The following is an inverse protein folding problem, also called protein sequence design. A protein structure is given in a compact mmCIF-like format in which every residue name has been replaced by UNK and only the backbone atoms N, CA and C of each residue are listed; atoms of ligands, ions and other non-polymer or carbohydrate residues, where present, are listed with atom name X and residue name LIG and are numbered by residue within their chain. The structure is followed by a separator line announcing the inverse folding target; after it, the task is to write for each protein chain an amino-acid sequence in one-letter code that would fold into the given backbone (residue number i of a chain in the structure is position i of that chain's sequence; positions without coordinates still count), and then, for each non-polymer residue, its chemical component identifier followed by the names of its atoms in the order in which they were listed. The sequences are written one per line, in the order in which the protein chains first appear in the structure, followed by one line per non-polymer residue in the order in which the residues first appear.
data_IF_925406651264
#
_entry.id   IF_925406651264
#
_cell.length_a   1.000
_cell.length_b   1.000
_cell.length_c   1.000
_cell.angle_alpha   90.00
_cell.angle_beta   90.00
_cell.angle_gamma   90.00
#
_symmetry.space_group_name_H-M   'P 1'
#
loop_
_entity.id
_entity.type
_entity.pdbx_description
1 polymer ?
#
# COMPACT_ATOMS: atom_id res chain seq x y z
N UNK A 1 2.96 -4.60 16.09
CA UNK A 1 1.62 -4.81 15.22
C UNK A 1 1.27 -3.66 14.11
N UNK A 2 1.13 -4.36 13.30
CA UNK A 2 0.65 -2.82 12.44
C UNK A 2 -0.99 -2.78 12.59
N UNK A 3 -1.07 -1.58 13.03
CA UNK A 3 -2.42 -0.57 13.36
C UNK A 3 -3.00 -0.67 12.16
N UNK A 4 -4.11 -0.92 11.55
CA UNK A 4 -4.95 -0.02 10.67
C UNK A 4 -6.37 0.59 11.25
N UNK A 5 -6.67 1.75 10.47
CA UNK A 5 -7.65 2.27 10.85
C UNK A 5 -8.94 2.18 9.43
N UNK A 6 -9.41 1.45 9.55
CA UNK A 6 -10.83 1.44 9.07
C UNK A 6 -11.64 2.05 9.13
N UNK A 7 -12.24 3.03 8.45
CA UNK A 7 -13.46 3.84 9.02
C UNK A 7 -14.08 3.99 7.68
N UNK A 8 -15.44 3.52 7.94
CA UNK A 8 -16.45 3.82 6.85
C UNK A 8 -17.09 5.31 7.00
N UNK A 9 -17.31 6.03 6.17
CA UNK A 9 -17.59 7.31 5.93
C UNK A 9 -19.00 7.47 5.10
N UNK A 10 -20.01 7.35 6.01
CA UNK A 10 -21.86 7.81 5.34
C UNK A 10 -22.23 8.73 6.21
N UNK A 11 -22.06 9.71 7.03
CA UNK A 11 -22.70 10.82 8.07
C UNK A 11 -21.01 11.61 8.48
N UNK A 12 -21.63 12.59 8.82
CA UNK A 12 -20.49 13.91 9.79
C UNK A 12 -20.00 13.52 11.27
N UNK A 13 -20.60 12.32 11.67
CA UNK A 13 -20.00 11.94 13.16
C UNK A 13 -18.63 11.14 12.64
N UNK A 14 -18.52 10.35 11.56
CA UNK A 14 -17.66 9.71 11.10
C UNK A 14 -16.20 10.33 10.87
N UNK A 15 -16.30 11.79 10.13
CA UNK A 15 -15.30 12.71 9.55
C UNK A 15 -14.25 12.93 11.34
N UNK A 16 -15.33 12.96 12.57
CA UNK A 16 -14.65 12.91 13.74
C UNK A 16 -13.51 11.78 14.31
N UNK A 17 -13.81 10.04 13.57
CA UNK A 17 -13.51 9.02 13.95
C UNK A 17 -12.44 9.73 12.89
N UNK A 18 -12.89 9.34 11.90
CA UNK A 18 -10.89 9.82 10.70
C UNK A 18 -10.32 10.58 11.31
N UNK A 19 -10.43 11.99 11.96
CA UNK A 19 -9.57 12.66 12.49
C UNK A 19 -8.44 12.28 13.31
N UNK A 20 -9.59 11.53 14.52
CA UNK A 20 -9.05 10.87 15.65
C UNK A 20 -8.30 9.46 15.23
N UNK A 21 -8.45 9.00 14.02
CA UNK A 21 -7.62 8.02 13.44
C UNK A 21 -6.29 8.69 13.17
N UNK A 22 -6.25 9.59 12.45
CA UNK A 22 -5.11 10.17 11.83
C UNK A 22 -4.30 10.70 13.07
N UNK A 23 -4.74 11.28 14.60
CA UNK A 23 -3.73 11.43 15.39
C UNK A 23 -3.05 10.59 16.31
N UNK A 24 -3.95 9.46 16.19
CA UNK A 24 -3.32 8.35 16.60
C UNK A 24 -2.30 7.43 15.88
N UNK A 25 -2.53 7.49 14.86
CA UNK A 25 -1.36 7.25 13.57
C UNK A 25 -0.33 8.00 13.52
N UNK A 26 -0.56 9.46 13.50
CA UNK A 26 0.68 10.09 14.13
C UNK A 26 1.51 9.85 15.18
N UNK A 27 0.36 10.07 15.89
CA UNK A 27 1.33 9.37 17.80
C UNK A 27 1.74 8.09 17.52
N UNK A 28 1.77 6.99 16.85
CA UNK A 28 2.28 5.57 16.81
C UNK A 28 3.27 6.05 15.59
N UNK A 29 3.23 7.10 14.72
CA UNK A 29 4.61 7.34 13.48
C UNK A 29 5.38 8.49 14.11
N UNK A 30 5.34 8.44 15.16
CA UNK A 30 6.16 9.32 16.30
C UNK A 30 6.06 10.78 15.53
N UNK A 31 5.08 11.50 15.04
CA UNK A 31 5.19 12.86 14.33
C UNK A 31 5.42 13.82 15.71
N UNK A 32 5.76 15.00 15.43
CA UNK A 32 5.47 16.35 16.21
C UNK A 32 4.37 16.67 16.16
N UNK A 33 3.91 17.94 17.37
CA UNK A 33 2.63 18.05 17.06
C UNK A 33 1.74 18.70 15.74
N UNK A 34 3.12 19.63 15.15
CA UNK A 34 2.25 20.37 14.05
C UNK A 34 1.89 19.75 12.43
N UNK A 35 2.82 18.14 12.44
CA UNK A 35 2.45 17.56 11.40
C UNK A 35 1.53 16.38 11.88
N UNK A 36 0.91 16.26 13.00
CA UNK A 36 -0.28 15.41 13.23
C UNK A 36 -1.40 16.33 13.41
N UNK A 37 -1.18 17.17 13.61
CA UNK A 37 -1.99 19.07 13.22
C UNK A 37 -2.53 18.84 11.60
N UNK A 38 -1.27 18.23 11.00
CA UNK A 38 -1.63 18.17 9.43
C UNK A 38 -2.29 17.02 8.78
N UNK A 39 -1.51 15.72 9.17
CA UNK A 39 -2.03 14.31 9.08
C UNK A 39 -4.11 14.80 9.90
N UNK A 40 -4.14 15.29 10.91
CA UNK A 40 -5.63 15.23 10.96
C UNK A 40 -6.52 16.03 10.16
N UNK A 41 -5.52 17.16 9.86
CA UNK A 41 -6.40 18.04 9.39
C UNK A 41 -6.86 17.20 7.64
N UNK A 42 -5.68 16.98 6.64
CA UNK A 42 -5.83 16.30 5.72
C UNK A 42 -6.70 15.18 5.33
N UNK A 43 -6.84 14.15 6.77
CA UNK A 43 -7.84 13.20 6.70
C UNK A 43 -8.97 13.51 6.84
N UNK A 44 -9.79 14.68 7.80
CA UNK A 44 -10.41 15.39 7.75
C UNK A 44 -11.30 15.89 7.07
N UNK A 45 -10.62 16.94 5.82
CA UNK A 45 -10.92 16.98 4.41
C UNK A 45 -10.91 15.81 3.50
N UNK A 46 -10.24 14.63 3.45
CA UNK A 46 -10.47 13.53 2.45
C UNK A 46 -11.44 12.87 3.09
N UNK A 47 -12.22 12.83 4.29
CA UNK A 47 -13.61 12.67 4.58
C UNK A 47 -14.94 13.66 3.96
N UNK A 48 -14.36 14.90 4.74
CA UNK A 48 -15.06 15.41 4.47
C UNK A 48 -15.77 15.41 3.05
N UNK A 49 -14.90 15.42 1.68
CA UNK A 49 -14.88 14.80 0.47
C UNK A 49 -15.82 14.18 -0.22
N UNK A 50 -15.66 12.73 0.69
CA UNK A 50 -16.35 11.67 0.72
C UNK A 50 -17.83 11.88 0.75
N UNK A 51 -18.36 12.21 1.97
CA UNK A 51 -20.09 12.63 2.02
C UNK A 51 -20.01 14.37 1.24
N UNK A 52 -19.53 14.85 1.11
CA UNK A 52 -19.87 15.90 -0.24
C UNK A 52 -20.32 15.78 -1.51
N UNK A 53 -19.23 14.91 -1.92
CA UNK A 53 -19.10 14.56 -3.44
C UNK A 53 -19.39 13.48 -3.86
N UNK A 54 -19.31 12.50 -2.70
CA UNK A 54 -19.63 10.86 -3.53
C UNK A 54 -20.85 10.20 -2.70
N UNK A 55 -21.31 10.99 -1.80
CA UNK A 55 -22.20 10.45 -0.48
C UNK A 55 -21.87 9.20 0.20
N UNK A 56 -20.72 8.79 0.74
CA UNK A 56 -19.76 8.48 1.20
C UNK A 56 -18.81 7.65 0.83
N UNK A 57 -18.19 6.72 1.61
CA UNK A 57 -17.45 6.35 1.02
C UNK A 57 -16.39 5.61 2.44
N UNK A 58 -14.49 5.21 2.26
CA UNK A 58 -14.05 4.70 3.35
C UNK A 58 -12.82 5.47 3.14
N UNK A 59 -12.32 5.79 4.68
CA UNK A 59 -10.95 6.30 4.95
C UNK A 59 -10.66 4.99 5.51
N UNK A 60 -9.02 4.42 5.03
CA UNK A 60 -8.18 3.76 5.31
C UNK A 60 -6.70 4.84 5.88
N UNK A 61 -6.43 4.45 7.00
CA UNK A 61 -4.86 5.08 8.12
C UNK A 61 -3.92 4.42 8.20
N UNK A 62 -3.08 4.07 7.84
CA UNK A 62 -1.86 3.16 8.35
C UNK A 62 -0.78 3.86 8.75
N UNK A 63 0.55 3.15 9.42
CA UNK A 63 1.71 3.36 9.30
C UNK A 63 2.60 3.12 8.70
N UNK A 64 2.75 3.43 7.20
CA UNK A 64 3.76 2.91 6.49
C UNK A 64 5.03 3.46 7.05
N UNK A 65 6.24 2.31 6.54
CA UNK A 65 7.77 2.53 6.56
C UNK A 65 8.01 3.19 5.66
N UNK A 66 9.26 4.29 4.58
CA UNK A 66 10.49 4.20 3.68
C UNK A 66 10.30 2.89 3.64
N UNK A 67 11.06 3.05 2.62
CA UNK A 67 12.02 1.09 2.07
C UNK A 67 13.42 1.77 3.36
N UNK A 68 13.53 0.85 4.18
CA UNK A 68 14.77 0.21 5.42
C UNK A 68 15.89 0.48 4.48
N UNK A 69 16.90 1.02 4.61
CA UNK A 69 17.99 0.69 3.98
C UNK A 69 18.69 -0.40 4.84
N UNK A 70 19.53 -1.43 4.06
CA UNK A 70 19.71 -2.41 4.91
C UNK A 70 20.86 -2.14 5.37
N UNK A 71 21.15 -2.16 6.59
CA UNK A 71 22.30 -1.68 7.95
C UNK A 71 21.97 0.07 8.26
N UNK A 72 20.67 0.73 8.04
CA UNK A 72 20.25 1.97 8.31
C UNK A 72 19.29 1.43 9.54
N UNK A 73 19.31 3.20 10.09
CA UNK A 73 18.29 3.27 11.25
C UNK A 73 17.14 3.14 10.46
N UNK A 74 15.44 2.85 11.16
CA UNK A 74 14.08 2.70 10.89
C UNK A 74 14.13 4.03 10.23
N UNK A 75 13.74 4.40 9.22
CA UNK A 75 13.70 5.59 7.89
C UNK A 75 12.57 6.06 8.88
N UNK A 76 12.06 7.54 8.84
CA UNK A 76 11.10 8.27 9.26
C UNK A 76 9.60 7.72 9.45
N UNK A 77 8.59 7.21 10.03
CA UNK A 77 7.38 6.41 9.71
C UNK A 77 6.59 7.46 9.19
N UNK A 78 5.74 7.48 8.40
CA UNK A 78 4.70 8.33 7.51
C UNK A 78 3.01 7.46 7.92
N UNK A 79 2.60 8.59 8.19
CA UNK A 79 1.02 8.32 7.99
C UNK A 79 0.60 8.61 6.77
N UNK A 80 -0.07 7.01 6.23
CA UNK A 80 -0.90 6.90 5.03
C UNK A 80 -2.54 7.68 5.31
N UNK A 81 -3.10 8.22 4.36
CA UNK A 81 -4.48 8.46 4.26
C UNK A 81 -4.86 7.98 3.42
N UNK A 82 -5.59 7.03 3.09
CA UNK A 82 -6.37 6.38 1.93
C UNK A 82 -7.73 6.87 1.87
N UNK A 83 -8.55 7.64 1.05
CA UNK A 83 -9.80 7.69 0.75
C UNK A 83 -10.04 7.06 -0.61
N UNK A 84 -11.09 6.50 -0.52
CA UNK A 84 -11.83 5.26 -1.16
C UNK A 84 -13.47 5.42 -1.30
N UNK A 85 -13.68 5.96 -2.65
CA UNK A 85 -15.15 6.60 -2.66
C UNK A 85 -15.69 4.99 -4.30
N UNK A 86 -16.89 5.11 -4.39
CA UNK A 86 -17.77 4.85 -5.84
C UNK A 86 -18.55 5.79 -6.40
N UNK A 87 -18.29 7.21 -5.91
CA UNK A 87 -19.43 8.19 -6.34
C UNK A 87 -19.22 8.62 -8.00
N UNK A 88 -19.60 9.88 -8.14
CA UNK A 88 -19.65 10.30 -9.54
C UNK A 88 -17.90 10.12 -10.40
N UNK A 89 -16.96 9.86 -9.33
CA UNK A 89 -15.90 10.82 -9.80
C UNK A 89 -15.73 11.67 -10.10
N UNK A 90 -14.36 12.44 -10.76
CA UNK A 90 -13.75 13.70 -10.91
C UNK A 90 -13.41 13.83 -12.70
N UNK A 91 -14.31 14.63 -13.35
CA UNK A 91 -13.91 14.71 -14.61
C UNK A 91 -12.84 15.18 -14.93
N UNK A 92 -12.48 16.38 -14.09
CA UNK A 92 -11.27 17.70 -14.67
C UNK A 92 -10.21 17.46 -13.00
N UNK A 93 -9.95 16.07 -13.14
CA UNK A 93 -8.74 16.38 -11.73
C UNK A 93 -7.58 17.81 -11.76
N UNK A 94 -7.17 18.03 -12.80
CA UNK A 94 -6.25 19.26 -13.09
C UNK A 94 -7.11 20.44 -12.28
N UNK A 95 -8.32 20.89 -12.61
CA UNK A 95 -8.57 21.57 -12.24
C UNK A 95 -9.25 21.80 -10.44
N UNK A 96 -9.45 20.36 -10.27
CA UNK A 96 -10.30 19.77 -8.94
C UNK A 96 -9.05 20.25 -7.65
N UNK A 97 -7.35 19.82 -8.51
CA UNK A 97 -6.36 20.55 -7.68
C UNK A 97 -5.85 21.66 -8.13
N UNK A 98 -6.61 22.51 -8.42
CA UNK A 98 -6.56 24.04 -8.90
C UNK A 98 -6.49 24.72 -7.42
N UNK A 99 -5.96 26.09 -7.44
CA UNK A 99 -6.33 26.69 -6.15
C UNK A 99 -8.37 27.17 -6.11
N UNK A 100 -8.68 27.22 -5.80
CA UNK A 100 -10.14 28.20 -5.93
C UNK A 100 -11.46 27.19 -5.91
N UNK A 101 -11.25 25.82 -6.05
CA UNK A 101 -11.85 24.91 -7.07
C UNK A 101 -12.75 24.92 -5.63
N UNK A 102 -13.92 25.39 -5.47
CA UNK A 102 -14.85 24.88 -4.28
C UNK A 102 -16.46 25.15 -4.92
N UNK A 103 -17.18 23.97 -5.38
CA UNK A 103 -18.51 23.64 -5.76
C UNK A 103 -19.45 23.94 -4.42
N UNK A 104 -19.03 24.20 -3.18
CA UNK A 104 -19.92 24.80 -2.07
C UNK A 104 -19.11 25.14 -1.25
N UNK A 105 -20.13 26.51 -0.71
CA UNK A 105 -19.57 27.60 0.63
C UNK A 105 -18.91 27.08 1.49
N UNK A 106 -17.23 26.19 1.11
CA UNK A 106 -16.22 25.45 2.23
C UNK A 106 -15.49 26.73 2.28
N UNK A 107 -14.84 27.01 3.77
CA UNK A 107 -13.15 27.53 3.55
C UNK A 107 -12.09 27.04 3.31
N UNK A 108 -12.34 27.11 1.85
CA UNK A 108 -11.21 27.20 0.98
C UNK A 108 -9.74 25.38 1.49
N UNK A 109 -10.31 24.97 1.92
CA UNK A 109 -9.15 23.44 2.04
C UNK A 109 -10.20 22.51 1.21
N UNK A 110 -9.43 22.08 -0.37
CA UNK A 110 -9.87 21.16 -1.02
C UNK A 110 -8.82 20.51 -1.11
N UNK A 111 -8.78 19.37 -2.11
CA UNK A 111 -7.52 18.64 -2.89
C UNK A 111 -6.34 19.52 -3.08
N UNK A 112 -6.62 20.30 -3.77
CA UNK A 112 -5.17 21.09 -3.74
C UNK A 112 -4.25 21.48 -1.96
N UNK A 113 -5.23 21.86 -1.47
CA UNK A 113 -4.71 21.94 0.13
C UNK A 113 -4.07 20.79 0.60
N UNK A 114 -4.80 19.56 0.62
CA UNK A 114 -4.36 18.34 0.83
C UNK A 114 -2.70 18.02 0.28
N UNK A 115 -3.20 18.10 -1.14
CA UNK A 115 -1.66 18.15 -2.52
C UNK A 115 -0.62 18.81 -1.59
N UNK A 116 -0.90 20.30 -1.60
CA UNK A 116 0.48 21.13 -0.61
C UNK A 116 1.11 20.80 0.57
N UNK A 117 0.01 20.27 0.96
CA UNK A 117 0.03 19.79 3.24
C UNK A 117 0.97 18.36 3.21
N UNK A 118 0.80 17.62 1.88
CA UNK A 118 1.67 16.15 2.45
C UNK A 118 2.40 15.90 1.26
N UNK A 119 3.51 15.56 2.35
CA UNK A 119 4.71 14.97 1.62
C UNK A 119 4.80 14.14 -0.04
N UNK A 120 3.60 13.16 0.24
CA UNK A 120 3.44 13.30 -0.98
C UNK A 120 1.50 12.70 -1.02
N UNK A 121 1.01 13.01 -2.31
CA UNK A 121 -0.49 13.07 -2.67
C UNK A 121 -0.15 12.35 -4.32
N UNK A 122 -0.77 11.93 -4.20
CA UNK A 122 -1.79 11.51 -5.21
C UNK A 122 -2.99 10.67 -5.67
N UNK A 123 -3.89 10.98 -6.64
CA UNK A 123 -5.31 10.40 -6.87
C UNK A 123 -5.29 10.20 -8.25
N UNK A 124 -6.17 9.02 -8.06
CA UNK A 124 -6.93 8.58 -9.53
C UNK A 124 -8.36 8.57 -9.29
N UNK A 125 -9.35 9.63 -10.68
CA UNK A 125 -10.55 9.42 -10.19
C UNK A 125 -11.03 9.35 -12.05
N UNK A 126 -12.22 8.53 -12.00
CA UNK A 126 -12.36 7.97 -13.69
C UNK A 126 -14.04 8.53 -13.34
N UNK A 127 -15.14 8.89 -14.50
CA UNK A 127 -16.38 9.23 -14.37
C UNK A 127 -17.04 8.14 -13.95
N UNK A 128 -17.97 7.91 -12.80
CA UNK A 128 -18.73 6.84 -13.20
C UNK A 128 -17.82 5.75 -12.09
N UNK A 129 -16.84 6.13 -11.91
CA UNK A 129 -16.30 4.97 -10.83
C UNK A 129 -16.04 5.24 -9.58
N UNK A 130 -15.72 6.49 -9.01
CA UNK A 130 -15.07 6.96 -7.90
C UNK A 130 -13.63 7.70 -8.02
N UNK A 131 -13.28 7.76 -6.85
CA UNK A 131 -12.56 8.67 -6.44
C UNK A 131 -11.12 7.88 -5.49
N UNK A 132 -10.25 7.69 -5.97
CA UNK A 132 -8.97 7.12 -4.52
C UNK A 132 -8.24 8.07 -4.56
N UNK A 133 -8.12 8.66 -3.20
CA UNK A 133 -6.42 9.96 -2.95
C UNK A 133 -5.93 8.84 -2.06
N UNK A 134 -4.90 9.10 -2.25
CA UNK A 134 -3.50 8.46 -1.09
C UNK A 134 -2.76 9.90 -0.77
N UNK A 135 -2.21 9.94 0.50
CA UNK A 135 -1.71 11.29 0.98
C UNK A 135 -1.11 10.30 2.48
N UNK A 136 0.28 11.20 2.10
CA UNK A 136 1.33 10.46 2.98
C UNK A 136 1.71 11.82 3.98
N UNK A 137 2.43 11.50 5.00
CA UNK A 137 2.79 12.48 6.06
C UNK A 137 3.92 11.88 7.23
N UNK A 138 5.08 12.79 7.06
CA UNK A 138 5.75 12.22 8.05
C UNK A 138 6.40 13.32 8.33
N UNK A 139 7.65 12.55 9.64
CA UNK A 139 8.43 13.86 10.03
C UNK A 139 9.58 15.08 8.85
N UNK A 140 9.81 16.40 9.14
CA UNK A 140 10.43 16.62 8.58
C UNK A 140 11.70 16.41 8.35
N UNK A 141 12.04 15.78 7.12
CA UNK A 141 13.74 15.26 7.33
C UNK A 141 14.82 16.39 8.16
N UNK A 142 15.90 15.73 8.74
CA UNK A 142 16.67 16.54 9.62
C UNK A 142 17.68 16.11 8.48
N UNK A 143 17.91 17.29 7.85
CA UNK A 143 18.98 17.37 7.05
C UNK A 143 19.08 17.39 5.13
N UNK A 144 19.87 17.67 4.30
CA UNK A 144 19.46 17.50 2.93
C UNK A 144 19.59 15.93 2.55
N UNK A 145 18.28 16.25 1.19
CA UNK A 145 17.88 14.78 0.80
C UNK A 145 19.10 14.12 -0.08
N UNK A 146 19.36 12.55 0.30
CA UNK A 146 20.48 11.94 -0.22
C UNK A 146 20.29 12.28 -1.85
N UNK A 147 21.45 11.47 -2.64
CA UNK A 147 21.27 11.67 -3.63
C UNK A 147 20.66 11.11 -4.54
N UNK A 148 19.72 10.57 -5.43
CA UNK A 148 18.68 9.50 -6.06
C UNK A 148 20.12 8.56 -6.25
N UNK A 149 19.55 6.95 -5.78
CA UNK A 149 20.74 5.92 -6.44
C UNK A 149 19.69 5.59 -7.68
N UNK A 150 19.98 4.27 -8.03
CA UNK A 150 19.45 3.80 -9.03
C UNK A 150 18.44 2.90 -8.73
N UNK A 151 18.02 2.73 -6.83
CA UNK A 151 17.22 1.66 -6.68
C UNK A 151 15.80 3.46 -5.98
N UNK A 152 16.07 4.05 -6.63
CA UNK A 152 15.11 5.35 -6.14
C UNK A 152 14.31 5.43 -7.64
N UNK A 153 14.43 4.29 -8.84
CA UNK A 153 13.67 4.44 -10.21
C UNK A 153 12.77 3.24 -9.41
N UNK A 154 12.83 2.59 -8.58
CA UNK A 154 11.41 1.51 -8.04
C UNK A 154 10.76 2.15 -7.56
N UNK A 155 9.33 2.31 -6.95
CA UNK A 155 8.70 3.15 -5.89
C UNK A 155 7.12 1.48 -5.83
N UNK A 156 7.67 1.54 -4.31
CA UNK A 156 6.81 0.53 -3.72
C UNK A 156 5.29 1.51 -2.94
N UNK A 157 4.23 0.72 -3.03
CA UNK A 157 3.45 1.45 -1.68
C UNK A 157 2.17 0.12 -1.83
N UNK A 158 0.87 0.21 -0.78
CA UNK A 158 0.25 -0.89 -0.69
C UNK A 158 -0.99 0.36 -0.09
N UNK A 159 -1.79 -0.78 0.57
CA UNK A 159 -3.32 -0.67 1.07
C UNK A 159 -3.50 -1.84 2.06
N UNK A 160 -4.29 -2.06 3.10
CA UNK A 160 -4.20 -3.13 4.13
C UNK A 160 -5.88 -2.92 4.15
N UNK A 161 -6.49 -3.57 4.22
CA UNK A 161 -8.03 -3.15 4.90
C UNK A 161 -8.68 -4.66 5.44
N UNK A 162 -8.02 -4.47 7.12
CA UNK A 162 -9.06 -5.45 8.32
C UNK A 162 -10.27 -5.63 7.94
N UNK A 163 -10.49 -7.02 8.07
CA UNK A 163 -12.28 -7.75 7.83
C UNK A 163 -12.47 -7.18 9.11
N UNK A 164 -13.69 -6.86 8.65
CA UNK A 164 -15.21 -6.60 9.83
C UNK A 164 -14.90 -5.42 10.59
N UNK A 165 -13.52 -4.25 10.18
CA UNK A 165 -13.28 -3.10 11.36
C UNK A 165 -12.71 -3.87 11.95
N UNK A 166 -11.71 -5.08 11.85
CA UNK A 166 -10.87 -4.96 13.34
C UNK A 166 -9.72 -4.27 12.95
N UNK A 167 -9.44 -3.84 14.37
CA UNK A 167 -7.90 -3.66 14.64
C UNK A 167 -6.65 -3.89 14.14
N UNK A 168 -6.77 -5.31 14.08
CA UNK A 168 -5.35 -6.19 13.36
C UNK A 168 -5.86 -6.36 11.78
N UNK A 169 -5.01 -6.22 11.03
CA UNK A 169 -5.15 -7.32 9.71
C UNK A 169 -4.37 -8.73 9.89
N UNK A 170 -5.11 -9.47 9.96
CA UNK A 170 -3.96 -10.67 9.38
C UNK A 170 -2.72 -10.73 8.43
N UNK A 171 -3.12 -9.54 7.08
CA UNK A 171 -2.31 -9.42 6.16
C UNK A 171 -1.05 -8.79 6.73
N UNK A 172 -0.11 -8.17 6.35
CA UNK A 172 0.44 -7.09 6.21
C UNK A 172 1.89 -7.51 4.96
N UNK A 173 2.27 -6.09 4.34
CA UNK A 173 3.15 -6.24 3.28
C UNK A 173 4.82 -5.14 3.35
N UNK A 174 5.21 -5.21 3.31
CA UNK A 174 6.63 -4.13 3.56
C UNK A 174 7.56 -3.85 2.05
N UNK A 175 8.16 -3.55 2.28
CA UNK A 175 9.37 -3.17 1.12
C UNK A 175 10.59 -2.84 2.17
N UNK A 176 11.76 -3.13 1.02
CA UNK A 176 13.29 -2.65 1.66
C UNK A 176 14.08 -2.81 0.60
N UNK A 177 14.97 -2.18 0.69
CA UNK A 177 16.31 -1.41 -0.24
C UNK A 177 17.76 -1.86 0.66
N UNK A 178 18.19 -2.51 -0.37
CA UNK A 178 19.76 -3.09 -0.72
C UNK A 178 20.17 -3.14 -1.57
N UNK A 179 21.07 -1.43 -1.92
CA UNK A 179 21.93 -1.43 -2.98
C UNK A 179 20.90 -1.45 -4.12
N UNK A 180 21.51 -1.61 -4.84
CA UNK A 180 20.47 -2.09 -6.37
C UNK A 180 19.30 -2.48 -5.87
N UNK A 181 19.21 -3.56 -4.84
CA UNK A 181 18.02 -4.43 -5.05
C UNK A 181 16.60 -3.89 -4.09
N UNK A 182 15.44 -3.90 -5.03
CA UNK A 182 14.32 -3.60 -4.44
C UNK A 182 13.46 -4.57 -3.81
N UNK A 183 13.11 -4.86 -2.83
CA UNK A 183 12.25 -6.33 -2.11
C UNK A 183 11.10 -4.90 -1.82
N UNK A 184 10.29 -6.55 -2.38
CA UNK A 184 8.42 -5.97 -1.52
C UNK A 184 8.06 -7.39 -1.32
N UNK A 185 7.33 -7.94 -0.40
CA UNK A 185 6.71 -8.62 0.25
C UNK A 185 5.70 -8.71 0.94
N UNK A 186 4.37 -9.64 0.70
CA UNK A 186 3.70 -9.51 1.25
C UNK A 186 2.89 -10.88 1.87
N UNK A 187 2.50 -10.52 2.97
CA UNK A 187 2.15 -11.85 4.20
C UNK A 187 0.61 -11.93 4.50
N UNK A 188 0.56 -13.08 4.55
CA UNK A 188 -1.20 -13.42 5.08
C UNK A 188 -0.87 -14.61 5.95
N UNK A 189 -1.50 -13.80 7.40
CA UNK A 189 -0.75 -14.91 8.37
C UNK A 189 -2.08 -15.65 8.25
N UNK A 190 -1.76 -17.18 9.10
CA UNK A 190 -3.11 -18.00 8.74
C UNK A 190 -4.20 -17.97 10.11
N UNK A 191 -5.35 -17.56 9.16
CA UNK A 191 -6.62 -17.38 10.43
C UNK A 191 -6.94 -16.09 10.33
N UNK A 192 -7.46 -15.22 11.44
CA UNK A 192 -7.71 -13.94 11.08
C UNK A 192 -7.21 -13.87 12.85
N UNK A 193 -7.10 -12.41 13.34
CA UNK A 193 -6.66 -11.44 14.50
C UNK A 193 -5.68 -11.58 14.69
N UNK A 194 -5.30 -11.20 16.31
CA UNK A 194 -4.50 -11.22 16.82
C UNK A 194 -2.88 -11.84 16.31
N UNK A 195 -3.05 -13.52 16.53
CA UNK A 195 -2.33 -14.51 16.05
C UNK A 195 -1.92 -14.63 14.52
N UNK A 196 -2.44 -14.18 13.46
CA UNK A 196 -2.24 -14.14 12.31
C UNK A 196 -1.34 -12.60 12.09
N UNK A 197 -2.18 -11.73 12.41
CA UNK A 197 -1.46 -9.77 12.37
C UNK A 197 0.06 -10.34 13.04
N UNK A 198 0.57 -11.38 14.11
CA UNK A 198 1.61 -11.52 14.87
C UNK A 198 2.44 -12.43 13.63
N UNK A 199 1.99 -13.47 13.10
CA UNK A 199 2.62 -13.76 12.08
C UNK A 199 2.59 -13.20 10.82
N UNK A 200 2.41 -12.47 10.54
CA UNK A 200 2.41 -11.49 9.25
C UNK A 200 3.65 -10.15 9.48
N UNK A 201 3.43 -9.76 10.66
CA UNK A 201 4.19 -8.94 11.92
C UNK A 201 5.62 -9.24 11.46
N UNK A 202 5.80 -10.58 12.07
CA UNK A 202 7.01 -11.19 12.01
C UNK A 202 7.58 -11.30 10.74
N UNK A 203 7.39 -11.84 9.73
CA UNK A 203 7.75 -11.89 8.35
C UNK A 203 8.19 -10.27 8.35
N UNK A 204 7.29 -9.27 8.41
CA UNK A 204 7.71 -7.77 7.91
C UNK A 204 8.97 -7.66 8.54
N UNK A 205 9.32 -8.14 9.85
CA UNK A 205 10.52 -7.72 10.68
C UNK A 205 12.04 -8.46 10.10
N UNK A 206 11.36 -9.67 9.46
CA UNK A 206 12.63 -10.62 9.16
C UNK A 206 12.79 -10.69 7.50
N UNK A 207 12.15 -9.53 7.43
CA UNK A 207 12.59 -8.97 5.67
C UNK A 207 13.78 -8.14 5.57
N UNK A 208 13.85 -7.37 6.69
CA UNK A 208 14.96 -6.55 7.08
C UNK A 208 16.20 -7.39 6.51
N UNK A 209 16.55 -8.31 7.54
CA UNK A 209 17.74 -9.28 8.03
C UNK A 209 17.61 -10.01 5.63
N UNK A 210 16.46 -10.01 5.46
CA UNK A 210 16.20 -10.88 4.22
C UNK A 210 16.41 -9.99 2.87
N UNK A 211 16.76 -8.53 3.02
CA UNK A 211 17.70 -7.65 2.08
C UNK A 211 18.36 -7.68 0.76
N UNK A 212 19.08 -8.43 1.29
CA UNK A 212 20.55 -9.02 -0.02
C UNK A 212 20.03 -10.26 -0.56
N UNK A 213 19.20 -11.19 0.01
CA UNK A 213 19.18 -12.35 -0.64
C UNK A 213 18.52 -12.72 -1.47
N UNK A 214 18.19 -13.87 -3.01
CA UNK A 214 17.42 -13.99 -3.35
C UNK A 214 15.73 -14.23 -2.93
N UNK A 215 14.35 -14.36 -3.84
CA UNK A 215 13.07 -14.42 -2.81
C UNK A 215 13.61 -16.09 -2.23
N UNK A 216 14.02 -16.45 -3.06
CA UNK A 216 13.81 -18.10 -2.65
C UNK A 216 14.30 -18.28 -1.25
N UNK A 217 15.68 -17.86 -1.25
CA UNK A 217 16.32 -17.30 0.39
C UNK A 217 15.92 -16.42 1.27
N UNK A 218 15.20 -15.42 0.88
CA UNK A 218 14.30 -14.93 1.67
C UNK A 218 12.97 -15.80 2.39
N UNK A 219 12.50 -15.94 1.54
CA UNK A 219 11.28 -17.23 2.18
C UNK A 219 11.81 -18.36 3.00
N UNK A 220 13.13 -19.05 3.09
CA UNK A 220 13.90 -19.54 3.89
C UNK A 220 14.29 -19.21 5.15
N UNK A 221 14.54 -17.72 5.10
CA UNK A 221 14.92 -17.39 6.15
C UNK A 221 13.49 -16.75 7.40
N UNK A 222 12.95 -16.78 6.08
CA UNK A 222 11.28 -16.05 7.22
C UNK A 222 10.68 -17.54 7.57
N UNK A 223 10.93 -18.47 6.98
CA UNK A 223 10.67 -19.85 7.42
C UNK A 223 11.19 -20.19 8.83
N UNK A 224 12.29 -19.61 8.97
CA UNK A 224 12.61 -19.98 10.50
C UNK A 224 12.39 -19.14 11.52
N UNK A 225 11.93 -17.82 10.97
CA UNK A 225 11.75 -16.44 11.57
C UNK A 225 10.43 -16.85 12.27
N UNK A 226 9.22 -17.40 11.63
CA UNK A 226 7.79 -17.82 11.28
C UNK A 226 7.33 -19.42 12.74
N UNK A 227 8.77 -19.80 12.84
CA UNK A 227 8.39 -21.03 13.22
C UNK A 227 8.02 -20.69 14.92
N UNK A 228 7.00 -21.36 15.22
CA UNK A 228 6.28 -20.79 16.47
C UNK A 228 5.28 -20.17 16.41
N UNK A 229 4.60 -19.26 15.22
CA UNK A 229 3.51 -18.33 14.88
C UNK A 229 3.10 -19.78 14.20
N UNK A 230 1.21 -19.03 13.29
CA UNK A 230 0.61 -20.23 12.88
C UNK A 230 1.05 -20.36 11.43
N UNK A 231 2.12 -19.54 10.70
CA UNK A 231 2.25 -19.49 9.96
C UNK A 231 1.90 -18.11 8.96
N UNK A 232 2.23 -18.09 7.65
CA UNK A 232 1.34 -17.35 6.39
C UNK A 232 1.87 -17.76 5.48
N UNK A 233 0.94 -17.07 4.47
CA UNK A 233 1.39 -17.06 3.49
C UNK A 233 2.01 -16.32 2.70
N UNK A 234 3.22 -16.27 2.39
CA UNK A 234 3.80 -15.07 1.57
C UNK A 234 4.79 -15.14 0.24
N UNK A 235 4.71 -13.98 0.00
CA UNK A 235 5.04 -13.72 -1.78
C UNK A 235 6.06 -12.67 -1.60
N UNK A 236 7.49 -12.47 -1.88
CA UNK A 236 8.49 -11.67 -2.39
C UNK A 236 8.64 -11.51 -3.84
N UNK A 237 8.76 -10.58 -3.95
CA UNK A 237 9.27 -9.86 -5.04
C UNK A 237 10.60 -8.71 -4.95
N UNK A 238 11.57 -9.17 -5.96
CA UNK A 238 12.62 -8.56 -6.04
C UNK A 238 13.28 -7.50 -7.37
N UNK A 239 13.26 -6.51 -7.27
CA UNK A 239 13.96 -5.80 -8.43
C UNK A 239 15.09 -5.62 -8.46
N UNK A 240 16.37 -5.93 -9.37
CA UNK A 240 17.42 -5.68 -9.67
C UNK A 240 17.12 -4.73 -10.33
N UNK A 241 17.83 -3.43 -10.18
CA UNK A 241 17.72 -1.88 -10.72
C UNK A 241 18.64 -2.11 -11.74
N UNK A 242 19.86 -2.59 -11.60
CA UNK A 242 21.05 -2.59 -12.07
C UNK A 242 21.13 -3.52 -13.01
N UNK A 243 20.39 -4.67 -13.25
CA UNK A 243 20.37 -6.26 -14.08
C UNK A 243 18.96 -6.02 -14.96
N UNK A 244 18.06 -5.18 -14.63
CA UNK A 244 16.84 -4.70 -15.12
C UNK A 244 15.65 -6.18 -14.95
N UNK A 245 16.31 -6.87 -14.09
CA UNK A 245 15.45 -8.00 -13.78
C UNK A 245 14.82 -8.03 -12.39
N UNK A 246 13.19 -8.34 -12.37
CA UNK A 246 12.35 -8.73 -11.50
C UNK A 246 12.68 -10.17 -11.29
N UNK A 247 12.64 -10.69 -9.71
CA UNK A 247 12.77 -12.27 -9.08
C UNK A 247 11.29 -12.14 -8.34
N UNK A 248 11.03 -13.47 -8.54
CA UNK A 248 9.53 -13.71 -7.39
C UNK A 248 9.57 -15.22 -6.94
N UNK A 249 9.21 -14.75 -5.87
CA UNK A 249 8.88 -16.32 -5.55
C UNK A 249 7.86 -16.33 -4.40
N UNK A 250 6.95 -17.15 -4.70
CA UNK A 250 5.56 -17.14 -3.21
C UNK A 250 5.16 -18.70 -2.80
N UNK A 251 4.79 -18.66 -1.37
CA UNK A 251 4.62 -20.05 -0.98
C UNK A 251 2.61 -19.93 -0.46
N UNK A 252 1.99 -20.20 -0.55
CA UNK A 252 0.93 -20.25 -0.25
C UNK A 252 -0.49 -19.65 -1.12
N UNK A 253 -1.07 -18.39 -1.21
CA UNK A 253 -2.57 -18.21 -1.59
C UNK A 253 -2.05 -16.64 -1.80
N UNK A 254 -1.09 -16.06 -1.75
CA UNK A 254 -0.51 -14.78 -2.43
C UNK A 254 -0.61 -14.92 -3.73
N UNK A 255 -1.78 -13.82 -4.50
CA UNK A 255 -1.91 -13.89 -5.98
C UNK A 255 -0.52 -12.85 -6.04
N UNK A 256 -0.50 -12.85 -7.62
CA UNK A 256 0.94 -12.15 -8.04
C UNK A 256 0.98 -11.46 -9.85
N UNK A 257 0.57 -10.46 -9.86
CA UNK A 257 0.24 -9.92 -11.44
C UNK A 257 1.09 -9.05 -12.13
N UNK A 258 2.11 -9.29 -13.08
CA UNK A 258 3.21 -8.61 -13.51
C UNK A 258 2.26 -8.15 -14.85
N UNK A 259 2.87 -6.66 -14.88
CA UNK A 259 1.78 -6.49 -16.46
C UNK A 259 2.90 -5.76 -16.77
N UNK A 260 2.96 -6.11 -18.43
CA UNK A 260 4.12 -6.15 -19.55
C UNK A 260 3.36 -5.38 -20.71
N UNK A 261 3.36 -4.24 -20.77
CA UNK A 261 3.18 -3.50 -22.35
C UNK A 261 1.65 -3.89 -22.27
N UNK A 262 0.75 -3.70 -21.18
CA UNK A 262 -0.64 -3.29 -20.78
C UNK A 262 -1.36 -4.61 -20.65
N UNK A 263 0.16 -5.68 -21.12
CA UNK A 263 -0.68 -6.82 -20.66
C UNK A 263 -0.70 -7.70 -19.40
N UNK A 264 -1.53 -8.44 -18.61
CA UNK A 264 -1.03 -8.46 -17.28
C UNK A 264 -0.48 -10.57 -17.27
N UNK A 265 -0.16 -11.11 -16.98
CA UNK A 265 0.19 -12.53 -16.62
C UNK A 265 0.70 -12.38 -15.29
N UNK A 266 0.17 -13.81 -14.87
CA UNK A 266 -0.04 -14.28 -13.32
C UNK A 266 1.78 -14.81 -12.98
N UNK A 267 2.12 -14.92 -12.14
CA UNK A 267 3.19 -14.97 -11.28
C UNK A 267 2.84 -16.44 -10.36
N UNK A 268 3.01 -17.57 -10.08
CA UNK A 268 2.82 -18.61 -9.26
C UNK A 268 3.30 -18.90 -7.93
N UNK A 269 2.79 -18.76 -7.05
CA UNK A 269 2.92 -19.29 -5.89
C UNK A 269 2.96 -20.68 -5.73
N UNK A 270 3.86 -21.44 -4.65
CA UNK A 270 3.58 -22.55 -4.56
C UNK A 270 2.48 -22.83 -3.48
N UNK A 271 1.83 -24.17 -3.23
CA UNK A 271 1.44 -24.44 -2.37
C UNK A 271 2.30 -24.61 -0.56
N UNK A 272 1.70 -24.59 0.19
CA UNK A 272 2.20 -24.10 1.59
C UNK A 272 1.66 -23.01 2.41
N UNK A 273 3.07 -23.12 3.84
CA UNK A 273 2.76 -22.08 4.52
C UNK A 273 4.23 -22.01 5.43
N UNK A 274 4.53 -20.93 5.23
CA UNK A 274 5.83 -20.00 5.42
C UNK A 274 5.70 -20.30 7.20
N UNK A 275 6.83 -20.82 8.14
CA UNK A 275 6.71 -21.41 9.43
C UNK A 275 6.25 -22.23 9.83
N UNK A 276 5.67 -23.30 8.98
CA UNK A 276 4.44 -24.76 9.41
C UNK A 276 4.91 -25.38 8.29
N UNK A 277 4.72 -25.55 6.89
CA UNK A 277 4.91 -26.15 6.13
C UNK A 277 5.51 -26.00 4.85
N UNK A 278 6.73 -25.44 4.46
CA UNK A 278 7.07 -24.86 3.66
C UNK A 278 7.66 -25.94 2.36
N UNK A 279 7.14 -25.60 1.23
CA UNK A 279 8.03 -26.92 0.51
C UNK A 279 8.95 -26.88 0.26
N UNK A 280 9.44 -28.32 -0.44
CA UNK A 280 11.31 -28.53 0.35
C UNK A 280 11.66 -27.38 -1.03
N UNK A 281 11.37 -27.17 -2.20
CA UNK A 281 11.98 -26.89 -3.22
C UNK A 281 10.88 -25.22 -3.45
N UNK A 282 12.19 -24.03 -3.42
CA UNK A 282 11.60 -22.99 -3.59
C UNK A 282 11.74 -22.56 -5.08
N UNK A 283 11.02 -22.63 -5.89
CA UNK A 283 11.45 -22.00 -7.18
C UNK A 283 11.52 -20.55 -7.24
N UNK A 284 12.15 -19.99 -8.47
CA UNK A 284 11.75 -18.25 -8.75
C UNK A 284 11.70 -18.55 -10.10
N UNK A 285 10.50 -17.08 -10.27
CA UNK A 285 10.11 -17.25 -11.76
C UNK A 285 11.34 -15.35 -11.96
N UNK A 286 11.45 -15.26 -13.35
CA UNK A 286 12.30 -14.11 -13.81
C UNK A 286 11.37 -13.93 -14.32
N UNK A 287 11.48 -12.09 -14.90
CA UNK A 287 11.03 -11.10 -16.02
C UNK A 287 11.81 -10.01 -16.22
N UNK A 288 12.26 -9.71 -17.01
CA UNK A 288 12.53 -8.32 -17.50
C UNK A 288 11.87 -7.09 -16.49
N UNK A 289 12.44 -6.25 -16.22
CA UNK A 289 11.59 -5.21 -15.22
C UNK A 289 12.22 -4.22 -16.05
N UNK A 290 11.20 -3.49 -16.30
CA UNK A 290 11.40 -1.99 -17.25
C UNK A 290 10.75 -0.79 -16.77
N UNK A 291 10.24 0.16 -17.38
CA UNK A 291 9.90 1.55 -17.16
C UNK A 291 8.15 1.50 -17.22
N UNK A 292 7.97 -0.20 -18.23
CA UNK A 292 6.55 -0.11 -18.56
C UNK A 292 5.89 -1.07 -17.57
N UNK A 293 6.87 -1.63 -16.52
CA UNK A 293 6.10 -2.71 -15.71
C UNK A 293 5.37 -2.37 -14.75
N UNK A 294 4.61 -3.07 -14.11
CA UNK A 294 3.75 -2.92 -12.81
C UNK A 294 3.48 -4.37 -11.91
N UNK A 295 3.95 -4.35 -10.83
CA UNK A 295 3.63 -5.53 -10.08
C UNK A 295 2.34 -5.32 -9.15
N UNK A 296 1.70 -6.39 -9.08
CA UNK A 296 1.05 -6.20 -8.21
C UNK A 296 1.28 -7.52 -7.30
N UNK A 297 1.08 -7.74 -6.08
CA UNK A 297 0.54 -8.49 -4.94
C UNK A 297 -0.76 -8.52 -4.22
N UNK A 298 -1.28 -9.28 -3.97
CA UNK A 298 -2.45 -9.65 -3.45
C UNK A 298 -2.53 -10.53 -2.54
N UNK A 299 -3.15 -10.66 -1.77
CA UNK A 299 -4.00 -11.54 -0.34
C UNK A 299 -5.32 -12.26 -1.23
N UNK A 300 -5.52 -13.12 -0.55
CA UNK A 300 -6.79 -13.71 -1.46
C UNK A 300 -8.22 -13.21 -0.85
N UNK A 301 -8.41 -12.28 0.20
CA UNK A 301 -9.35 -11.14 0.38
C UNK A 301 -9.91 -10.58 -0.99
N UNK A 302 -9.06 -10.24 -1.80
CA UNK A 302 -9.71 -10.07 -2.88
C UNK A 302 -10.44 -11.48 -3.76
N UNK A 303 -11.58 -11.26 -4.42
CA UNK A 303 -12.77 -12.17 -5.18
C UNK A 303 -11.12 -12.75 -6.17
N UNK A 304 -11.69 -14.13 -6.17
CA UNK A 304 -10.86 -14.91 -7.24
C UNK A 304 -10.77 -14.27 -8.43
N UNK A 305 -12.50 -14.14 -8.97
CA UNK A 305 -12.41 -13.80 -10.69
C UNK A 305 -12.51 -12.07 -10.60
N UNK A 306 -11.29 -11.85 -9.33
CA UNK A 306 -10.71 -10.09 -9.85
C UNK A 306 -10.24 -10.29 -10.63
N UNK A 307 -9.95 -9.37 -11.92
CA UNK A 307 -8.85 -8.83 -12.74
C UNK A 307 -8.90 -7.57 -13.24
N UNK A 308 -7.23 -7.51 -12.91
CA UNK A 308 -6.94 -5.92 -12.99
C UNK A 308 -7.19 -4.97 -14.36
N UNK A 309 -7.75 -4.17 -14.76
CA UNK A 309 -7.84 -3.08 -15.17
C UNK A 309 -6.52 -2.39 -16.26
N UNK A 310 -6.99 -1.83 -17.27
CA UNK A 310 -5.48 -1.10 -17.61
C UNK A 310 -5.07 0.15 -17.07
N UNK A 311 -6.28 1.03 -16.21
CA UNK A 311 -6.30 1.68 -15.43
C UNK A 311 -4.70 0.85 -13.93
N UNK A 312 -5.12 -0.27 -13.60
CA UNK A 312 -3.76 -0.49 -12.83
C UNK A 312 -2.77 -0.69 -13.43
N UNK A 313 -2.58 -0.73 -14.50
CA UNK A 313 -1.26 -1.25 -15.55
C UNK A 313 -0.19 0.71 -15.41
N UNK A 314 -1.27 1.42 -15.08
CA UNK A 314 -0.41 3.01 -15.29
C UNK A 314 0.71 2.66 -14.11
N UNK A 315 2.01 3.33 -14.92
CA UNK A 315 3.41 3.37 -14.27
C UNK A 315 3.28 5.35 -13.76
N UNK A 316 1.94 5.90 -14.06
CA UNK A 316 2.36 6.97 -13.33
C UNK A 316 1.72 7.55 -12.02
N UNK A 317 0.57 6.74 -12.21
CA UNK A 317 0.37 6.51 -10.63
C UNK A 317 1.34 6.33 -9.22
N UNK A 318 0.42 6.69 -8.15
CA UNK A 318 1.53 6.42 -6.96
C UNK A 318 1.19 4.83 -6.68
N UNK A 319 2.24 4.11 -6.40
CA UNK A 319 2.04 2.41 -5.94
C UNK A 319 0.57 2.47 -4.91
N UNK A 320 0.65 2.90 -4.36
CA UNK A 320 -0.27 2.87 -3.31
C UNK A 320 -1.89 3.25 -3.64
N UNK A 321 -1.97 4.38 -4.74
CA UNK A 321 -3.22 4.52 -5.48
C UNK A 321 -3.53 3.44 -6.79
N UNK A 322 -2.74 2.89 -7.16
CA UNK A 322 -2.67 1.59 -8.19
C UNK A 322 -3.44 0.59 -6.96
N UNK A 323 -2.82 0.56 -5.96
CA UNK A 323 -3.59 -0.71 -4.89
C UNK A 323 -4.77 0.02 -4.25
N UNK A 324 -4.71 0.97 -3.85
CA UNK A 324 -6.57 1.35 -3.70
C UNK A 324 -7.51 1.17 -4.72
N UNK A 325 -6.80 1.29 -5.99
CA UNK A 325 -7.83 1.32 -7.49
C UNK A 325 -8.50 -0.69 -7.06
N UNK A 326 -6.94 -1.01 -7.21
CA UNK A 326 -7.47 -2.41 -6.97
C UNK A 326 -8.25 -3.12 -6.27
N UNK A 327 -8.46 -2.60 -5.10
CA UNK A 327 -9.25 -2.39 -3.96
C UNK A 327 -10.60 -2.12 -4.19
N UNK A 328 -10.94 -0.94 -4.28
CA UNK A 328 -12.05 -0.21 -5.02
C UNK A 328 -12.57 -0.96 -5.74
N UNK A 329 -12.31 -1.08 -7.07
CA UNK A 329 -12.52 -2.34 -8.24
C UNK A 329 -12.79 -3.79 -8.01
N UNK A 330 -12.15 -4.01 -7.02
CA UNK A 330 -12.64 -5.54 -6.25
C UNK A 330 -13.72 -5.99 -5.65
N UNK A 331 -13.91 -4.50 -4.68
CA UNK A 331 -15.18 -4.66 -3.37
C UNK A 331 -16.26 -3.14 -4.15
N UNK A 332 -17.32 -3.56 -3.22
CA UNK A 332 -18.20 -2.25 -3.67
C UNK A 332 -19.24 -2.83 -1.97
N UNK A 333 -19.96 -1.31 -1.52
CA UNK A 333 -20.95 -1.52 -0.87
C UNK A 333 -21.92 -2.71 -0.94
N UNK A 334 -22.22 -3.32 -1.94
CA UNK A 334 -22.66 -4.36 -2.30
C UNK A 334 -22.12 -5.58 -2.46
N UNK A 335 -20.97 -5.96 -2.30
CA UNK A 335 -19.75 -7.14 -2.31
C UNK A 335 -18.58 -6.20 -1.82
N UNK A 336 -18.95 -6.37 -0.03
CA UNK A 336 -17.75 -6.22 0.33
C UNK A 336 -16.57 -7.60 0.35
N UNK A 337 -15.00 -6.77 0.65
CA UNK A 337 -14.40 -8.26 1.28
C UNK A 337 -14.92 -8.74 2.43
N UNK A 338 -14.18 -10.22 1.85
CA UNK A 338 -14.90 -11.43 2.95
C UNK A 338 -13.31 -11.80 3.62
N UNK A 339 -12.47 -11.25 3.68
CA UNK A 339 -11.09 -11.79 4.42
C UNK A 339 -10.46 -10.15 4.99
N UNK A 340 -9.30 -10.84 5.65
CA UNK A 340 -8.01 -9.29 5.34
C UNK A 340 -7.69 -9.13 4.16
N UNK A 341 -7.17 -8.21 3.78
CA UNK A 341 -6.85 -7.85 2.50
C UNK A 341 -6.07 -6.63 1.89
N UNK A 342 -4.85 -7.37 1.70
CA UNK A 342 -3.79 -6.36 1.69
C UNK A 342 -3.49 -6.16 -0.07
N UNK A 343 -2.95 -5.23 -0.44
CA UNK A 343 -2.65 -5.18 -2.02
C UNK A 343 -1.36 -4.33 -1.78
N UNK A 344 -0.52 -5.00 -2.36
CA UNK A 344 0.97 -4.10 -2.47
C UNK A 344 1.47 -4.33 -4.15
N UNK A 345 2.35 -3.06 -4.31
CA UNK A 345 2.27 -2.75 -5.75
C UNK A 345 3.96 -2.15 -5.44
N UNK A 346 4.83 -2.54 -6.70
CA UNK A 346 6.27 -2.11 -6.82
C UNK A 346 5.82 -1.53 -8.51
N UNK A 347 6.21 -0.12 -9.11
CA UNK A 347 6.40 0.37 -10.27
C UNK A 347 7.44 1.42 -10.30
N UNK A 348 7.37 1.16 -11.72
CA UNK A 348 9.20 2.17 -11.90
C UNK A 348 8.40 3.62 -11.32
N UNK A 349 9.76 4.56 -11.07
CA UNK A 349 9.33 6.25 -10.93
C UNK A 349 9.36 6.43 -12.32
N UNK A 350 8.20 7.41 -12.73
CA UNK A 350 8.01 7.96 -14.03
C UNK A 350 9.00 9.12 -14.28
N UNK A 351 10.00 9.06 -15.70
CA UNK A 351 10.88 9.82 -16.08
C UNK A 351 10.47 10.87 -16.17
N UNK A 352 9.11 11.39 -16.10
CA UNK A 352 8.52 13.38 -16.11
C UNK A 352 8.77 13.85 -15.25
N UNK A 353 8.77 13.06 -13.78
CA UNK A 353 8.74 13.74 -12.51
C UNK A 353 9.76 14.49 -11.96
N UNK A 354 9.85 16.06 -12.05
CA UNK A 354 10.77 16.55 -11.56
C UNK A 354 11.27 16.35 -10.19
#
# INVERSE_FOLDING_TARGET
MPRVWDVPVHDSTRVRDVRVAAEQAAALAGLDEGRTATAALVATELATNLLKHAGGGRVLIDVVAPPVLAGGRDGARLVQVTAVDHGPGIADVPAALGDGFTTARSLGAGLGTCARLSDHFDLHSAPGRGTVVAARIGAVPDGPAAEPGPADRVRAGGVNLPFGGAQYSGDAWAWVRAGDLVTLMLADGLGHGPEAARASTTAVEALRDAAHVTPADALRRLDRALTGTRGAAVAVAQVDTRAGVLRFAGVGNIGARLCEGGTWRHLVSRPGIIGTHRPTTLREETADWADDRVLVLHSDGLPSRWTPTSETCSTTADPAVTAAVTLRDASSPARPVRDDTAVAVLAPVPADRP
#
